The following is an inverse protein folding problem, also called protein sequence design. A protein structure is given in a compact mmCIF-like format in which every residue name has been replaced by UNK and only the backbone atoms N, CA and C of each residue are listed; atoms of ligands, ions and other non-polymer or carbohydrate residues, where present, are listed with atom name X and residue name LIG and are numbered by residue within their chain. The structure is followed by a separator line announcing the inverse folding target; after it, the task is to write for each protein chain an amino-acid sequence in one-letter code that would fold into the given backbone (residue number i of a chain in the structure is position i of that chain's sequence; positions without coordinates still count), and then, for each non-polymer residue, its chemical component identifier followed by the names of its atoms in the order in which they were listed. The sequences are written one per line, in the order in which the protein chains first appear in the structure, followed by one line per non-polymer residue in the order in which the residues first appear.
data_IF_003321120550
#
_entry.id   IF_003321120550
#
_cell.length_a   1.000
_cell.length_b   1.000
_cell.length_c   1.000
_cell.angle_alpha   90.00
_cell.angle_beta   90.00
_cell.angle_gamma   90.00
#
_symmetry.space_group_name_H-M   'P 1'
#
loop_
_entity.id
_entity.type
_entity.pdbx_description
1 polymer ?
#
# COMPACT_ATOMS: atom_id res chain seq x y z
N UNK A 1 25.86 -31.67 -11.12
CA UNK A 1 25.35 -31.60 -9.95
C UNK A 1 24.12 -31.00 -10.27
N UNK A 2 22.55 -31.72 -9.86
CA UNK A 2 21.27 -30.75 -9.67
C UNK A 2 21.47 -29.59 -9.40
N UNK A 3 20.50 -28.28 -9.78
CA UNK A 3 20.36 -27.38 -9.20
C UNK A 3 19.82 -27.51 -8.01
N UNK A 4 19.86 -26.50 -7.01
CA UNK A 4 19.70 -26.10 -5.27
C UNK A 4 18.73 -26.35 -5.45
N UNK A 5 17.22 -26.88 -4.90
CA UNK A 5 15.95 -27.10 -4.67
C UNK A 5 15.21 -25.59 -4.07
N UNK A 6 16.07 -25.11 -3.59
CA UNK A 6 15.37 -23.65 -2.38
C UNK A 6 15.96 -22.81 -4.07
N UNK A 7 17.10 -22.83 -4.66
CA UNK A 7 17.74 -21.86 -5.56
C UNK A 7 16.65 -21.93 -6.91
N UNK A 8 15.87 -23.21 -7.48
CA UNK A 8 14.96 -23.63 -8.21
C UNK A 8 13.85 -22.90 -7.79
N UNK A 9 12.61 -23.12 -6.58
CA UNK A 9 11.59 -22.61 -6.40
C UNK A 9 12.02 -21.08 -5.85
N UNK A 10 13.16 -20.35 -5.59
CA UNK A 10 13.21 -18.68 -5.71
C UNK A 10 12.90 -18.30 -7.03
N UNK A 11 13.24 -19.21 -8.24
CA UNK A 11 13.51 -18.56 -9.57
C UNK A 11 12.12 -18.34 -10.30
N UNK A 12 11.51 -19.92 -9.75
CA UNK A 12 9.94 -19.73 -10.28
C UNK A 12 9.01 -19.39 -9.36
N UNK A 13 9.46 -18.42 -8.58
CA UNK A 13 8.33 -17.58 -7.54
C UNK A 13 7.66 -18.46 -7.07
N UNK A 14 7.93 -19.90 -6.26
CA UNK A 14 7.11 -20.62 -5.60
C UNK A 14 7.36 -20.04 -4.53
N UNK A 15 6.74 -19.35 -3.77
CA UNK A 15 6.50 -19.09 -2.47
C UNK A 15 6.31 -20.32 -1.62
N UNK A 16 5.32 -21.01 -1.38
CA UNK A 16 4.53 -22.21 -1.37
C UNK A 16 5.69 -23.31 -0.86
N UNK A 17 6.94 -23.79 -2.31
CA UNK A 17 8.03 -24.42 -1.87
C UNK A 17 9.00 -24.13 -1.31
N UNK A 18 9.44 -22.87 -1.32
CA UNK A 18 10.37 -21.79 -0.83
C UNK A 18 9.95 -21.77 1.12
N UNK A 19 8.78 -22.28 1.98
CA UNK A 19 8.34 -21.71 2.60
C UNK A 19 8.61 -23.65 3.20
N UNK A 20 8.46 -24.66 2.49
CA UNK A 20 8.02 -26.00 2.98
C UNK A 20 9.94 -26.25 2.53
N UNK A 21 10.37 -25.97 1.77
CA UNK A 21 12.18 -25.86 2.10
C UNK A 21 12.81 -25.64 2.97
N UNK A 22 12.65 -24.00 3.06
CA UNK A 22 13.09 -23.35 4.77
C UNK A 22 12.57 -24.03 6.02
N UNK A 23 11.53 -24.49 5.97
CA UNK A 23 11.00 -25.62 7.36
C UNK A 23 11.61 -26.64 7.14
N UNK A 24 11.89 -27.52 6.43
CA UNK A 24 12.40 -28.65 5.80
C UNK A 24 14.39 -28.90 6.78
N UNK A 25 14.58 -27.34 6.35
CA UNK A 25 15.95 -26.86 6.71
C UNK A 25 17.04 -26.96 5.65
N UNK A 26 16.39 -26.14 4.59
CA UNK A 26 17.36 -25.86 3.50
C UNK A 26 18.04 -24.51 4.20
N UNK A 27 19.32 -24.08 3.37
CA UNK A 27 19.97 -22.61 4.04
C UNK A 27 19.34 -21.79 3.01
N UNK A 28 18.53 -21.03 3.94
CA UNK A 28 18.40 -19.50 3.35
C UNK A 28 19.16 -18.70 2.58
N UNK A 29 20.62 -19.24 2.59
CA UNK A 29 22.10 -18.17 2.05
C UNK A 29 22.67 -18.91 1.01
N UNK A 30 21.47 -20.22 0.40
CA UNK A 30 22.04 -20.87 -0.77
C UNK A 30 22.30 -19.60 -2.03
N UNK A 31 23.42 -20.21 -2.84
CA UNK A 31 23.60 -19.52 -4.13
C UNK A 31 23.36 -20.52 -5.29
N UNK A 32 22.96 -20.08 -6.17
CA UNK A 32 23.41 -20.34 -7.35
C UNK A 32 24.83 -20.89 -8.15
N UNK A 33 24.96 -21.36 -9.56
CA UNK A 33 25.94 -21.91 -9.82
C UNK A 33 26.89 -20.81 -10.42
N UNK A 34 26.32 -19.58 -10.62
CA UNK A 34 26.83 -18.33 -10.83
C UNK A 34 27.72 -17.66 -9.51
N UNK A 35 27.37 -18.07 -7.95
CA UNK A 35 27.27 -17.58 -6.97
C UNK A 35 26.81 -16.13 -6.13
N UNK A 36 25.41 -16.04 -6.87
CA UNK A 36 24.70 -15.18 -6.82
C UNK A 36 23.48 -16.15 -5.66
N UNK A 37 23.26 -14.97 -4.17
CA UNK A 37 22.34 -15.54 -3.27
C UNK A 37 21.02 -15.49 -3.61
N UNK A 38 20.28 -16.11 -3.11
CA UNK A 38 18.64 -16.97 -2.92
C UNK A 38 18.27 -15.39 -2.95
N UNK A 39 18.44 -14.66 -1.67
CA UNK A 39 17.46 -13.29 -1.86
C UNK A 39 17.98 -12.22 -2.57
N UNK A 40 19.15 -12.25 -3.02
CA UNK A 40 19.61 -11.66 -4.67
C UNK A 40 18.50 -11.61 -6.00
N UNK A 41 18.38 -12.88 -6.05
CA UNK A 41 17.72 -13.91 -7.06
C UNK A 41 16.25 -13.21 -7.00
N UNK A 42 15.89 -13.14 -5.84
CA UNK A 42 14.54 -12.91 -5.24
C UNK A 42 14.18 -10.91 -5.44
N UNK A 43 15.29 -10.54 -5.48
CA UNK A 43 15.43 -9.53 -5.81
C UNK A 43 15.49 -8.68 -7.06
N UNK A 44 16.11 -9.72 -7.97
CA UNK A 44 16.02 -9.25 -9.36
C UNK A 44 14.78 -9.80 -10.18
N UNK A 45 13.85 -10.54 -9.56
CA UNK A 45 12.83 -10.94 -9.90
C UNK A 45 11.13 -10.17 -9.44
N UNK A 46 11.90 -9.17 -8.88
CA UNK A 46 10.63 -7.95 -7.93
C UNK A 46 9.91 -8.84 -6.64
N UNK A 47 10.20 -10.18 -6.63
CA UNK A 47 8.88 -11.27 -5.65
C UNK A 47 9.63 -10.81 -4.33
N UNK A 48 8.48 -9.76 -3.86
CA UNK A 48 8.58 -9.43 -2.57
C UNK A 48 8.32 -10.64 -1.73
N UNK A 49 6.95 -11.48 -2.14
CA UNK A 49 6.48 -12.44 -1.17
C UNK A 49 7.74 -13.93 -0.85
N UNK A 50 8.10 -13.59 -1.75
CA UNK A 50 9.72 -14.94 -1.18
C UNK A 50 10.61 -13.93 -0.82
N UNK A 51 11.14 -12.74 -0.97
CA UNK A 51 12.03 -12.37 0.29
C UNK A 51 11.73 -12.20 1.26
N UNK A 52 10.28 -12.13 1.55
CA UNK A 52 9.51 -12.09 3.32
C UNK A 52 9.91 -13.46 3.64
N UNK A 53 9.91 -14.56 2.70
CA UNK A 53 9.69 -16.17 3.45
C UNK A 53 11.15 -16.37 3.49
N UNK A 54 11.98 -15.92 3.15
CA UNK A 54 13.74 -16.06 3.31
C UNK A 54 13.89 -15.26 4.92
N UNK A 55 13.45 -14.06 4.56
CA UNK A 55 13.38 -13.86 6.16
C UNK A 55 12.85 -13.90 7.11
N UNK A 56 11.98 -14.39 6.89
CA UNK A 56 10.92 -15.06 8.04
C UNK A 56 11.61 -16.85 8.53
N UNK A 57 12.52 -17.17 7.45
CA UNK A 57 12.77 -18.59 8.10
C UNK A 57 13.63 -18.44 9.58
N UNK A 58 13.69 -20.15 9.87
CA UNK A 58 14.00 -19.89 12.02
C UNK A 58 15.37 -19.81 11.26
N UNK A 59 16.18 -19.64 10.68
CA UNK A 59 17.48 -19.51 10.23
C UNK A 59 17.85 -18.16 9.78
N UNK A 60 17.91 -16.89 10.66
CA UNK A 60 17.81 -15.37 9.34
C UNK A 60 18.65 -15.79 8.23
N UNK A 61 18.18 -15.08 7.38
CA UNK A 61 19.23 -15.05 6.16
C UNK A 61 20.15 -13.82 6.14
N UNK A 62 20.86 -13.64 5.55
CA UNK A 62 22.18 -12.88 5.35
C UNK A 62 21.48 -11.80 4.48
N UNK A 63 21.39 -10.49 4.93
CA UNK A 63 21.00 -8.99 4.00
C UNK A 63 22.08 -8.63 3.55
N UNK A 64 23.38 -8.90 4.13
CA UNK A 64 24.70 -8.24 3.51
C UNK A 64 25.67 -8.91 2.74
N UNK A 65 24.96 -10.40 2.03
CA UNK A 65 25.86 -11.40 1.38
C UNK A 65 25.79 -10.37 0.37
N UNK A 66 26.82 -10.92 -0.56
CA UNK A 66 27.25 -9.64 -2.01
C UNK A 66 27.12 -11.13 -2.95
N UNK A 67 27.12 -10.92 -3.93
CA UNK A 67 26.97 -11.88 -5.22
C UNK A 67 28.41 -11.55 -6.07
N UNK A 68 28.62 -12.28 -6.92
CA UNK A 68 29.81 -12.17 -7.81
C UNK A 68 30.39 -10.66 -8.42
N UNK A 69 29.69 -9.66 -8.56
CA UNK A 69 29.96 -8.16 -8.66
C UNK A 69 30.17 -7.76 -7.39
N UNK A 70 30.11 -8.21 -6.45
CA UNK A 70 30.09 -7.48 -5.00
C UNK A 70 28.49 -6.47 -4.47
N UNK A 71 28.04 -6.94 -5.19
CA UNK A 71 26.55 -6.56 -4.92
C UNK A 71 25.63 -7.10 -3.83
N UNK A 72 25.68 -6.71 -2.78
CA UNK A 72 24.50 -7.01 -1.83
C UNK A 72 22.83 -6.63 -2.06
N UNK A 73 21.71 -7.21 -1.60
CA UNK A 73 20.57 -7.14 -1.88
C UNK A 73 19.96 -6.05 -1.93
N UNK A 74 20.39 -5.05 -0.99
CA UNK A 74 20.11 -3.31 -0.99
C UNK A 74 21.12 -2.76 -2.34
N UNK A 75 21.85 -2.97 -2.58
CA UNK A 75 22.28 -2.73 -3.66
C UNK A 75 21.88 -2.57 -5.16
N UNK A 76 20.98 -4.49 -5.06
CA UNK A 76 20.36 -4.62 -6.53
C UNK A 76 19.33 -3.89 -6.18
N UNK A 77 18.29 -3.88 -4.92
CA UNK A 77 17.08 -3.38 -4.97
C UNK A 77 16.94 -1.77 -5.87
N UNK A 78 18.55 -1.02 -4.86
CA UNK A 78 18.53 0.27 -5.44
C UNK A 78 18.31 0.25 -7.08
N UNK A 79 19.81 -0.25 -7.68
CA UNK A 79 19.78 -0.42 -8.90
C UNK A 79 19.08 -1.03 -9.93
N UNK A 80 18.04 -1.76 -9.37
CA UNK A 80 16.60 -2.12 -10.26
C UNK A 80 15.09 -1.30 -9.79
N UNK A 81 15.54 0.07 -9.13
CA UNK A 81 14.19 0.65 -8.62
C UNK A 81 13.35 -0.10 -7.81
N UNK A 82 13.52 -1.32 -7.53
CA UNK A 82 12.48 -1.62 -6.41
C UNK A 82 12.69 -1.09 -4.92
N UNK A 83 11.05 -0.03 -4.78
CA UNK A 83 11.16 1.01 -3.74
C UNK A 83 11.08 -0.12 -2.95
N UNK A 84 9.62 -0.85 -2.94
CA UNK A 84 9.23 -1.49 -1.97
C UNK A 84 10.00 -2.75 -0.71
N UNK A 85 10.99 -3.37 -1.84
CA UNK A 85 12.05 -4.28 -1.65
C UNK A 85 13.11 -3.65 -0.88
N UNK A 86 13.55 -2.44 -1.39
CA UNK A 86 14.43 -0.97 -0.63
C UNK A 86 14.20 -0.86 0.71
N UNK A 87 13.27 -0.73 0.73
CA UNK A 87 12.21 -0.39 2.16
C UNK A 87 12.23 -1.73 3.13
N UNK A 88 11.92 -2.57 2.72
CA UNK A 88 11.85 -4.10 3.51
C UNK A 88 13.48 -4.53 3.72
N UNK A 89 14.41 -4.17 2.93
CA UNK A 89 15.67 -4.77 3.24
C UNK A 89 15.94 -3.51 4.20
N UNK A 90 16.02 -2.22 4.38
CA UNK A 90 16.72 -0.93 5.15
C UNK A 90 16.04 -1.14 6.41
N UNK A 91 14.68 -1.66 6.65
CA UNK A 91 13.61 -1.62 8.12
C UNK A 91 14.28 -3.19 8.47
N UNK A 92 14.74 -4.05 7.85
CA UNK A 92 15.25 -5.32 7.78
C UNK A 92 16.71 -5.08 8.45
N UNK A 93 17.40 -4.52 8.43
CA UNK A 93 18.42 -3.88 8.96
C UNK A 93 20.23 -3.94 8.30
N UNK A 94 19.44 -3.83 6.72
CA UNK A 94 20.72 -4.18 5.68
C UNK A 94 21.45 -2.78 5.61
N UNK A 95 23.17 -3.18 5.80
CA UNK A 95 24.11 -2.68 5.85
C UNK A 95 24.02 -1.58 4.89
N UNK A 96 23.78 0.03 5.26
CA UNK A 96 23.58 1.25 4.52
C UNK A 96 25.23 1.45 3.88
N UNK A 97 26.05 1.00 4.24
CA UNK A 97 27.83 1.56 4.28
C UNK A 97 28.56 0.00 3.11
N UNK A 98 27.90 -0.48 2.67
CA UNK A 98 28.06 -1.37 1.75
C UNK A 98 27.57 -0.56 0.12
N UNK A 99 29.24 -0.75 -0.38
CA UNK A 99 29.53 -0.15 -1.72
C UNK A 99 29.34 -1.30 -3.14
N UNK A 100 29.23 -0.69 -4.15
CA UNK A 100 29.56 -1.69 -5.29
C UNK A 100 30.46 -1.35 -5.94
N UNK A 101 30.98 -2.04 -7.13
CA UNK A 101 32.38 -1.87 -7.45
C UNK A 101 32.85 -0.99 -8.00
N UNK A 102 31.83 0.51 -8.06
CA UNK A 102 32.03 1.59 -8.45
C UNK A 102 32.28 3.05 -7.27
N UNK A 103 32.02 1.93 -6.13
CA UNK A 103 32.26 2.46 -4.91
C UNK A 103 31.03 3.17 -4.35
N UNK A 104 29.84 3.40 -4.99
CA UNK A 104 28.62 3.96 -4.47
C UNK A 104 28.32 3.02 -3.50
N UNK A 105 27.54 3.78 -1.96
CA UNK A 105 26.82 3.44 -1.28
C UNK A 105 25.38 3.49 -2.12
N UNK A 106 24.00 2.88 -1.64
CA UNK A 106 22.85 2.78 -1.75
C UNK A 106 22.34 4.28 -2.01
N UNK A 107 22.44 5.19 -1.19
CA UNK A 107 22.57 6.76 -1.63
C UNK A 107 23.17 6.84 -2.54
N UNK A 108 24.15 6.69 -2.29
CA UNK A 108 24.88 7.68 -3.92
C UNK A 108 24.41 6.75 -4.90
N UNK A 109 23.99 5.93 -5.26
CA UNK A 109 23.61 4.71 -6.31
C UNK A 109 22.05 5.55 -6.67
N UNK A 110 20.90 5.53 -5.35
CA UNK A 110 19.96 6.49 -6.21
C UNK A 110 19.60 7.65 -6.06
N UNK A 111 20.93 8.42 -5.94
CA UNK A 111 21.00 9.76 -6.16
C UNK A 111 21.59 9.50 -7.41
N UNK A 112 22.65 8.76 -8.10
CA UNK A 112 22.86 8.46 -9.72
C UNK A 112 21.58 8.29 -10.61
N UNK A 113 20.64 7.51 -10.13
CA UNK A 113 19.74 7.07 -10.85
C UNK A 113 18.96 8.46 -10.93
N UNK A 114 18.75 8.86 -9.95
CA UNK A 114 17.41 9.87 -9.98
C UNK A 114 18.10 10.92 -11.10
N UNK A 115 19.60 11.55 -11.11
CA UNK A 115 20.37 12.69 -11.88
C UNK A 115 20.28 11.81 -13.32
N UNK A 116 20.11 10.58 -13.82
CA UNK A 116 20.70 9.93 -15.35
C UNK A 116 19.03 9.97 -15.47
N UNK A 117 18.27 9.65 -14.91
CA UNK A 117 16.78 8.95 -15.39
C UNK A 117 16.95 7.41 -15.92
N UNK A 118 16.13 7.05 -15.35
CA UNK A 118 16.00 5.37 -15.67
C UNK A 118 16.18 5.19 -17.41
N UNK A 119 15.38 6.00 -18.32
CA UNK A 119 15.28 5.62 -19.58
C UNK A 119 16.51 5.45 -20.04
N UNK A 120 17.27 7.01 -19.86
CA UNK A 120 18.91 7.27 -20.37
C UNK A 120 19.74 6.08 -19.79
N UNK A 121 19.29 5.83 -18.68
CA UNK A 121 20.37 5.04 -18.23
C UNK A 121 20.32 3.22 -18.35
N UNK A 122 19.39 3.11 -19.16
CA UNK A 122 18.88 1.66 -19.75
C UNK A 122 19.39 1.64 -21.01
N UNK A 123 19.56 2.68 -21.69
CA UNK A 123 20.03 3.18 -22.97
C UNK A 123 21.48 3.10 -23.16
N UNK A 124 21.97 3.78 -21.69
CA UNK A 124 23.61 3.44 -21.96
C UNK A 124 24.28 2.17 -21.57
N UNK A 125 23.46 1.52 -20.80
CA UNK A 125 23.98 0.06 -20.39
C UNK A 125 23.57 -0.92 -21.28
N UNK A 126 22.45 -1.35 -21.95
CA UNK A 126 21.82 -2.11 -23.34
C UNK A 126 22.48 -1.39 -24.13
N UNK A 127 22.81 -0.69 -24.61
CA UNK A 127 23.98 0.05 -26.05
C UNK A 127 22.65 0.29 -26.77
N UNK A 128 21.28 -0.34 -26.35
CA UNK A 128 20.16 -0.67 -27.79
C UNK A 128 19.68 0.99 -27.95
N UNK A 129 19.20 0.88 -29.22
CA UNK A 129 19.27 1.91 -30.19
C UNK A 129 17.26 1.66 -30.10
N UNK A 130 16.85 0.77 -29.57
CA UNK A 130 15.21 0.36 -29.26
C UNK A 130 14.43 1.30 -29.05
N UNK A 131 12.85 1.11 -28.54
CA UNK A 131 12.37 2.30 -27.55
C UNK A 131 12.17 1.10 -26.84
N UNK A 132 12.32 2.05 -25.52
CA UNK A 132 12.57 1.37 -24.58
C UNK A 132 10.54 1.02 -24.01
N UNK A 133 10.09 -0.26 -23.55
CA UNK A 133 9.34 -0.61 -23.44
C UNK A 133 8.74 -0.26 -21.53
N UNK A 134 7.52 0.00 -21.90
CA UNK A 134 7.51 0.58 -20.83
C UNK A 134 5.74 -0.20 -19.69
N UNK A 135 5.93 -0.64 -18.81
CA UNK A 135 4.87 -1.19 -18.32
C UNK A 135 4.27 -1.09 -17.33
N UNK A 136 3.22 -0.49 -17.54
CA UNK A 136 2.44 -0.35 -16.02
C UNK A 136 1.71 -1.60 -14.93
N UNK A 137 2.07 -1.43 -14.51
CA UNK A 137 2.53 -3.13 -12.84
C UNK A 137 1.96 -2.21 -11.32
N UNK A 138 1.75 -3.41 -10.57
CA UNK A 138 1.90 -3.27 -8.90
C UNK A 138 3.25 -3.37 -8.49
N UNK A 139 3.36 -2.88 -7.77
CA UNK A 139 4.29 -3.21 -6.65
C UNK A 139 4.13 -4.51 -5.67
N UNK A 140 5.12 -5.09 -5.02
CA UNK A 140 4.75 -6.14 -3.71
C UNK A 140 3.75 -6.09 -2.70
N UNK A 141 3.41 -4.41 -2.76
CA UNK A 141 2.42 -3.55 -1.73
C UNK A 141 0.75 -2.94 -2.00
N UNK A 142 0.86 -3.80 -4.03
CA UNK A 142 -0.19 -3.00 -4.42
C UNK A 142 0.04 -1.56 -4.75
N UNK A 143 1.17 -0.97 -4.56
CA UNK A 143 0.92 0.50 -5.09
C UNK A 143 1.62 0.35 -6.79
N UNK A 144 0.66 1.36 -7.34
CA UNK A 144 0.78 1.32 -8.68
C UNK A 144 2.81 1.91 -9.21
N UNK A 145 3.06 1.17 -9.77
CA UNK A 145 4.72 1.22 -10.46
C UNK A 145 4.91 0.86 -11.93
N UNK A 146 5.72 1.85 -12.75
CA UNK A 146 5.93 1.77 -13.71
C UNK A 146 7.76 0.96 -14.21
N UNK A 147 7.27 -0.23 -15.16
CA UNK A 147 8.51 -1.22 -15.50
C UNK A 147 8.98 -0.54 -16.66
N UNK A 148 10.21 -0.54 -16.79
CA UNK A 148 10.74 0.10 -18.11
C UNK A 148 12.04 -0.96 -18.18
N UNK A 149 11.82 -1.50 -19.87
CA UNK A 149 12.49 -2.57 -20.48
C UNK A 149 12.93 -2.16 -21.58
N UNK A 150 14.91 -2.85 -21.78
CA UNK A 150 15.44 -2.48 -23.14
C UNK A 150 16.61 -3.66 -23.15
N UNK A 151 16.99 -3.55 -24.03
CA UNK A 151 18.00 -4.85 -24.72
C UNK A 151 18.05 -6.36 -23.42
N UNK A 152 17.27 -6.23 -22.59
CA UNK A 152 17.14 -7.70 -21.48
C UNK A 152 17.11 -7.29 -20.26
N UNK A 153 17.00 -5.69 -20.13
CA UNK A 153 17.31 -5.12 -19.04
C UNK A 153 16.12 -4.79 -18.40
N UNK A 154 15.39 -4.89 -17.45
CA UNK A 154 14.21 -4.08 -16.96
C UNK A 154 14.71 -3.48 -15.45
N UNK A 155 14.37 -2.43 -15.19
CA UNK A 155 13.60 -1.42 -13.78
C UNK A 155 12.96 -0.92 -14.04
N UNK A 156 12.58 -1.02 -12.61
CA UNK A 156 11.08 0.01 -12.00
C UNK A 156 11.87 0.97 -12.04
N UNK A 157 10.59 2.48 -12.15
CA UNK A 157 10.89 3.77 -12.54
C UNK A 157 11.10 4.66 -10.89
N UNK A 158 11.53 3.94 -9.85
CA UNK A 158 11.07 4.49 -8.97
C UNK A 158 12.01 4.78 -7.72
N UNK A 159 13.53 5.08 -8.66
CA UNK A 159 14.77 5.75 -7.97
C UNK A 159 14.76 7.33 -6.94
N UNK A 160 13.67 8.00 -7.70
CA UNK A 160 13.29 8.78 -6.96
C UNK A 160 13.02 8.78 -5.45
N UNK A 161 11.68 8.03 -5.31
CA UNK A 161 11.24 7.64 -4.35
C UNK A 161 12.11 7.14 -2.94
N UNK A 162 13.09 5.90 -4.01
CA UNK A 162 14.35 5.28 -3.09
C UNK A 162 15.31 6.25 -2.41
N UNK A 163 15.49 7.48 -3.44
CA UNK A 163 16.25 8.62 -3.17
C UNK A 163 15.90 9.67 -2.03
N UNK A 164 14.74 9.42 -1.87
CA UNK A 164 14.02 10.35 -0.83
C UNK A 164 13.58 9.34 0.31
N UNK A 165 13.55 8.24 0.81
CA UNK A 165 13.28 7.58 1.62
C UNK A 165 14.57 7.20 1.84
N UNK A 166 16.09 6.97 1.54
CA UNK A 166 17.31 6.62 2.08
C UNK A 166 17.91 7.98 2.45
N UNK A 167 17.69 8.78 2.23
CA UNK A 167 18.02 10.36 2.85
C UNK A 167 18.35 10.47 3.84
N UNK A 168 17.16 10.07 4.91
CA UNK A 168 16.90 10.08 6.37
C UNK A 168 17.55 8.90 7.13
N UNK A 169 17.55 8.04 6.07
CA UNK A 169 18.52 6.91 6.93
C UNK A 169 20.01 7.15 6.92
N UNK A 170 20.81 8.23 6.33
CA UNK A 170 21.87 8.47 6.00
C UNK A 170 22.42 9.86 6.93
N UNK A 171 21.18 10.57 7.32
CA UNK A 171 20.97 11.49 8.27
C UNK A 171 20.99 12.89 7.02
N UNK A 172 20.13 13.14 6.28
CA UNK A 172 20.38 14.08 5.29
C UNK A 172 18.72 14.47 5.56
N UNK A 173 18.21 15.96 5.64
CA UNK A 173 16.85 15.96 5.73
C UNK A 173 17.00 17.35 4.80
N UNK A 174 16.58 16.87 3.49
CA UNK A 174 15.95 17.82 1.94
C UNK A 174 15.14 18.93 2.52
N UNK A 175 14.92 20.10 2.32
CA UNK A 175 13.95 21.06 2.16
C UNK A 175 12.62 20.49 1.72
N UNK A 176 11.49 20.54 2.63
CA UNK A 176 10.28 20.28 2.17
C UNK A 176 9.48 20.31 0.59
N UNK A 177 10.35 21.94 -0.07
CA UNK A 177 9.92 22.28 -1.39
C UNK A 177 10.52 21.79 -1.88
N UNK A 178 12.02 21.25 -1.95
CA UNK A 178 12.78 20.44 -2.62
C UNK A 178 12.07 19.16 -2.47
N UNK A 179 11.44 17.83 -1.85
CA UNK A 179 10.91 16.87 -1.93
C UNK A 179 9.40 17.37 -2.32
N UNK A 180 8.66 18.08 -2.05
CA UNK A 180 7.67 18.71 -3.10
C UNK A 180 8.05 18.54 -4.33
N UNK A 181 8.68 19.24 -4.79
CA UNK A 181 9.51 19.29 -6.27
C UNK A 181 9.60 17.92 -7.06
N UNK A 182 10.31 17.17 -6.32
CA UNK A 182 10.40 15.74 -6.90
C UNK A 182 8.70 15.14 -6.86
N UNK A 183 8.36 15.35 -6.22
CA UNK A 183 6.72 14.20 -6.46
C UNK A 183 5.64 15.57 -7.53
N UNK A 184 6.39 16.85 -7.37
CA UNK A 184 5.49 17.50 -8.85
C UNK A 184 5.74 17.16 -9.75
N UNK A 185 7.29 16.90 -10.21
CA UNK A 185 7.85 15.96 -11.70
C UNK A 185 7.22 14.70 -11.68
N UNK A 186 6.25 14.24 -11.06
CA UNK A 186 5.41 12.78 -11.51
C UNK A 186 4.01 13.14 -11.04
N UNK A 187 3.15 13.56 -12.15
CA UNK A 187 1.73 13.83 -12.65
C UNK A 187 0.92 12.93 -11.91
N UNK A 188 0.84 11.62 -11.77
CA UNK A 188 0.22 10.88 -11.31
C UNK A 188 0.72 10.29 -9.93
N UNK A 189 -0.50 10.74 -9.13
CA UNK A 189 -0.07 10.81 -7.41
C UNK A 189 0.14 9.52 -6.98
N UNK A 190 -0.52 8.01 -7.51
CA UNK A 190 -0.30 6.94 -7.17
C UNK A 190 1.15 6.49 -7.02
N UNK A 191 1.91 7.27 -8.12
CA UNK A 191 3.13 6.45 -8.21
C UNK A 191 4.00 6.90 -7.09
N UNK A 192 5.21 5.66 -6.57
CA UNK A 192 5.66 5.47 -5.43
C UNK A 192 6.30 6.56 -4.58
N UNK A 193 7.19 7.85 -5.59
CA UNK A 193 7.78 9.00 -5.22
C UNK A 193 6.28 10.29 -4.19
N UNK A 194 5.28 10.18 -5.19
CA UNK A 194 4.25 10.91 -4.32
C UNK A 194 4.44 10.53 -2.42
N UNK A 195 4.29 8.96 -2.25
CA UNK A 195 4.30 8.34 -1.03
C UNK A 195 5.64 7.99 -0.33
N UNK A 196 6.65 8.49 -0.75
CA UNK A 196 8.25 8.68 0.13
C UNK A 196 8.19 9.73 0.41
N UNK A 197 7.53 10.96 -0.20
CA UNK A 197 7.59 12.24 0.06
C UNK A 197 6.42 12.87 0.99
N UNK A 198 5.68 11.59 1.18
CA UNK A 198 4.66 12.58 2.10
C UNK A 198 4.64 11.55 3.35
N UNK A 199 5.49 10.75 3.32
CA UNK A 199 6.16 9.76 4.56
C UNK A 199 7.05 10.44 5.32
N UNK A 200 7.90 10.76 4.46
CA UNK A 200 8.98 11.35 5.05
C UNK A 200 8.84 12.93 5.80
N UNK A 201 8.08 13.14 4.94
CA UNK A 201 7.44 14.97 5.28
C UNK A 201 6.78 14.69 6.64
N UNK A 202 5.91 13.54 6.73
CA UNK A 202 4.69 14.07 7.90
C UNK A 202 5.93 13.06 8.98
N UNK A 203 7.11 12.14 8.84
CA UNK A 203 7.95 11.56 9.87
C UNK A 203 9.18 13.21 10.77
N UNK A 204 8.51 14.14 10.34
CA UNK A 204 9.13 15.10 10.89
C UNK A 204 8.64 15.97 11.89
N UNK A 205 9.46 16.63 12.90
CA UNK A 205 8.95 17.64 13.78
C UNK A 205 7.51 18.25 13.30
N UNK A 206 5.78 17.93 13.79
CA UNK A 206 4.66 17.97 13.36
C UNK A 206 4.48 19.45 13.47
N UNK A 207 4.97 20.69 14.03
CA UNK A 207 4.23 22.26 14.14
C UNK A 207 4.78 22.69 12.76
N UNK A 208 6.17 22.40 12.17
CA UNK A 208 6.88 23.02 11.30
C UNK A 208 6.28 22.81 9.39
N UNK A 209 6.32 20.98 9.53
CA UNK A 209 5.87 20.76 8.43
C UNK A 209 4.00 21.04 8.39
N UNK A 210 2.95 21.30 9.53
CA UNK A 210 2.33 21.22 9.74
C UNK A 210 1.65 22.72 9.17
N UNK A 211 2.42 23.47 9.61
CA UNK A 211 2.16 25.15 8.97
C UNK A 211 2.64 24.90 7.25
N UNK A 212 3.74 24.39 6.89
CA UNK A 212 4.56 24.27 5.27
C UNK A 212 3.19 23.86 4.74
N UNK A 213 2.62 22.55 5.43
CA UNK A 213 1.86 21.47 4.46
C UNK A 213 0.13 22.44 4.40
N UNK A 214 -0.22 23.07 5.58
CA UNK A 214 -1.61 23.93 5.58
C UNK A 214 -1.42 25.24 4.53
N UNK A 215 -0.24 25.95 4.21
CA UNK A 215 -0.19 26.61 3.77
C UNK A 215 -0.41 26.75 1.70
N UNK A 216 -0.49 25.32 1.65
CA UNK A 216 -0.24 24.78 0.12
C UNK A 216 -2.10 24.90 -0.27
N UNK A 217 -2.87 24.56 0.93
CA UNK A 217 -4.63 24.61 0.49
C UNK A 217 -4.95 25.83 -0.35
N UNK A 218 -4.36 26.84 -0.45
CA UNK A 218 -4.97 27.57 -1.56
C UNK A 218 -4.16 28.08 -2.48
N UNK A 219 -3.13 26.89 -3.01
CA UNK A 219 -2.12 26.89 -4.13
C UNK A 219 -3.02 27.01 -5.54
N UNK A 220 -2.69 27.76 -6.57
CA UNK A 220 -3.48 26.99 -8.14
C UNK A 220 -3.11 25.95 -8.00
N UNK A 221 -2.43 25.47 -7.94
CA UNK A 221 -1.50 23.92 -8.59
C UNK A 221 -2.24 22.94 -7.79
N UNK A 222 -3.14 21.59 -8.30
CA UNK A 222 -3.70 20.89 -7.51
C UNK A 222 -3.05 19.86 -7.08
N UNK A 223 -1.52 19.68 -7.85
CA UNK A 223 -0.81 19.08 -7.02
C UNK A 223 0.02 19.34 -5.68
N UNK A 224 0.47 20.56 -5.87
CA UNK A 224 0.51 21.63 -4.53
C UNK A 224 -0.37 20.88 -3.77
N UNK A 225 -1.61 21.43 -4.30
CA UNK A 225 -2.53 20.97 -2.89
C UNK A 225 -2.58 19.87 -2.58
N UNK A 226 -2.23 19.10 -3.29
CA UNK A 226 -2.91 16.99 -2.85
C UNK A 226 -1.56 17.23 -1.99
N UNK A 227 -0.52 17.46 -2.34
CA UNK A 227 0.92 17.58 -1.17
C UNK A 227 0.64 17.75 -0.27
N UNK A 228 -0.17 18.90 0.06
CA UNK A 228 -0.50 19.69 1.41
C UNK A 228 -1.48 19.15 1.86
N UNK A 229 -2.82 18.46 1.61
CA UNK A 229 -3.97 17.65 2.00
C UNK A 229 -3.01 16.33 2.75
N UNK A 230 -2.52 15.78 1.43
CA UNK A 230 -1.80 13.97 2.20
C UNK A 230 -0.79 14.58 3.80
N UNK A 231 0.08 15.32 3.37
CA UNK A 231 1.12 15.55 4.45
C UNK A 231 0.10 15.44 5.56
N UNK A 232 -1.21 16.84 5.69
CA UNK A 232 -1.96 16.60 7.01
C UNK A 232 -2.70 15.66 7.32
N UNK A 233 -3.05 14.71 6.38
CA UNK A 233 -3.33 13.89 6.88
C UNK A 233 -2.96 12.44 7.21
N UNK A 234 -1.81 12.88 6.92
CA UNK A 234 -0.71 11.56 7.43
C UNK A 234 -0.08 11.80 8.83
N UNK A 235 0.27 13.62 8.86
CA UNK A 235 0.06 13.57 10.46
C UNK A 235 -0.86 13.78 11.49
N UNK A 236 -1.92 13.81 11.13
CA UNK A 236 -2.91 13.39 12.10
C UNK A 236 -3.15 11.78 12.20
N UNK A 237 -3.20 10.75 11.29
CA UNK A 237 -3.49 9.57 11.51
C UNK A 237 -1.81 9.11 12.28
N UNK A 238 -0.86 9.30 12.02
CA UNK A 238 0.60 8.57 12.63
C UNK A 238 0.74 9.33 14.21
N UNK A 239 -0.39 10.33 14.22
CA UNK A 239 -0.16 10.79 15.91
C UNK A 239 -0.37 9.58 16.52
N UNK A 240 0.49 9.17 16.95
CA UNK A 240 0.21 8.16 18.41
C UNK A 240 0.18 8.75 19.93
N UNK A 241 -0.28 10.41 19.70
CA UNK A 241 -0.42 10.90 21.66
C UNK A 241 -1.97 10.70 22.02
N UNK A 242 -1.78 10.26 23.00
CA UNK A 242 -3.60 10.57 23.83
C UNK A 242 -3.87 11.45 23.63
N UNK A 243 -3.63 13.04 22.91
CA UNK A 243 -4.29 13.99 23.25
C UNK A 243 -5.06 14.69 21.54
N UNK A 244 -4.52 13.70 20.83
CA UNK A 244 -5.30 14.23 19.69
C UNK A 244 -4.86 15.52 19.10
N UNK A 245 -3.69 16.08 19.12
CA UNK A 245 -3.68 17.38 19.00
C UNK A 245 -3.90 18.16 17.61
N UNK A 246 -3.73 17.14 16.35
CA UNK A 246 -4.34 17.57 14.46
C UNK A 246 -5.67 17.29 14.80
N UNK A 247 -6.46 16.21 15.08
CA UNK A 247 -7.73 16.00 14.70
C UNK A 247 -8.63 17.32 14.61
N UNK A 248 -9.02 17.85 15.46
CA UNK A 248 -9.48 19.56 15.37
C UNK A 248 -8.59 20.22 14.29
N UNK A 249 -7.35 20.48 14.69
CA UNK A 249 -7.11 21.88 13.50
C UNK A 249 -6.91 20.83 12.21
N UNK A 250 -7.11 19.80 12.15
CA UNK A 250 -7.12 18.98 10.84
C UNK A 250 -8.84 19.52 10.10
N UNK A 251 -9.51 18.98 10.52
CA UNK A 251 -10.81 19.48 10.32
C UNK A 251 -11.57 20.51 10.42
N UNK A 252 -10.77 21.88 10.97
CA UNK A 252 -10.79 22.67 11.22
C UNK A 252 -10.82 23.55 9.94
N UNK A 253 -9.44 23.03 9.25
CA UNK A 253 -9.34 23.41 7.80
C UNK A 253 -9.97 22.59 6.66
N UNK A 254 -9.89 20.86 6.78
CA UNK A 254 -10.28 20.42 5.69
C UNK A 254 -12.12 20.30 5.47
N UNK A 255 -13.01 21.00 5.97
CA UNK A 255 -14.21 21.33 6.28
C UNK A 255 -14.45 22.25 5.05
N UNK A 256 -14.10 23.33 5.15
CA UNK A 256 -13.55 24.44 4.11
C UNK A 256 -12.97 24.51 2.97
N UNK A 257 -12.36 23.50 3.30
CA UNK A 257 -11.33 23.23 2.13
C UNK A 257 -12.41 22.43 0.65
N UNK A 258 -12.63 21.35 1.60
CA UNK A 258 -13.28 20.17 0.98
C UNK A 258 -14.66 21.04 0.45
N UNK A 259 -15.37 22.13 1.15
CA UNK A 259 -16.37 22.69 0.06
C UNK A 259 -16.12 23.34 -0.86
N UNK A 260 -15.04 23.41 -1.59
CA UNK A 260 -14.82 24.40 -2.59
C UNK A 260 -13.54 23.65 -4.02
N UNK A 261 -13.05 22.77 -2.62
CA UNK A 261 -12.41 21.87 -3.99
C UNK A 261 -12.71 21.29 -4.85
N UNK A 262 -12.29 21.28 -6.51
CA UNK A 262 -12.86 20.40 -7.59
C UNK A 262 -11.83 19.79 -8.37
N UNK A 263 -10.61 19.78 -7.47
CA UNK A 263 -9.43 18.25 -8.02
C UNK A 263 -9.71 17.43 -7.47
N UNK A 264 -9.97 15.96 -7.99
CA UNK A 264 -10.73 14.61 -7.45
C UNK A 264 -9.69 14.12 -7.21
N UNK A 265 -8.53 14.03 -7.67
CA UNK A 265 -7.15 13.77 -6.52
C UNK A 265 -7.23 14.42 -4.90
N UNK A 266 -6.71 15.87 -4.70
CA UNK A 266 -7.16 16.64 -3.66
C UNK A 266 -8.48 16.68 -2.81
N UNK A 267 -9.66 16.09 -3.77
CA UNK A 267 -10.72 15.73 -2.80
C UNK A 267 -10.70 14.32 -2.45
N UNK A 268 -9.73 13.50 -2.43
CA UNK A 268 -9.46 12.02 -2.21
C UNK A 268 -8.56 12.18 -0.58
N UNK A 269 -7.48 12.86 -1.01
CA UNK A 269 -7.01 13.26 0.66
C UNK A 269 -7.62 13.82 1.96
N UNK A 270 -8.67 14.75 0.68
CA UNK A 270 -9.39 15.18 2.33
C UNK A 270 -10.67 14.74 2.66
N UNK A 271 -11.21 13.57 1.75
CA UNK A 271 -12.27 12.81 2.64
C UNK A 271 -11.46 11.84 3.09
N UNK A 272 -10.36 11.17 2.60
CA UNK A 272 -9.68 10.54 3.53
C UNK A 272 -9.58 10.91 5.00
N UNK A 273 -8.90 12.42 5.22
CA UNK A 273 -8.65 12.83 6.48
C UNK A 273 -9.83 13.58 7.31
N UNK A 274 -10.80 13.22 6.34
CA UNK A 274 -12.62 13.56 7.12
C UNK A 274 -12.90 12.28 7.62
N UNK A 275 -12.39 11.08 7.30
CA UNK A 275 -13.14 9.82 7.34
C UNK A 275 -12.58 9.25 8.38
N UNK A 276 -11.06 9.88 8.53
CA UNK A 276 -10.01 8.86 9.80
C UNK A 276 -10.14 10.00 11.03
N UNK A 277 -10.42 11.40 10.90
CA UNK A 277 -10.73 12.09 11.63
C UNK A 277 -11.83 11.56 13.21
N UNK A 278 -11.42 11.80 14.49
CA UNK A 278 -12.48 11.51 15.34
C UNK A 278 -13.26 12.45 15.88
N UNK A 279 -12.93 14.46 15.47
CA UNK A 279 -13.93 14.76 15.44
C UNK A 279 -15.58 14.66 14.42
N UNK A 280 -16.21 14.73 15.55
CA UNK A 280 -17.81 14.30 15.28
C UNK A 280 -18.27 15.74 13.92
N UNK A 281 -17.58 16.48 13.41
CA UNK A 281 -18.02 17.47 12.55
C UNK A 281 -17.30 17.04 11.08
N UNK A 282 -16.44 15.76 11.03
CA UNK A 282 -16.01 16.00 9.87
C UNK A 282 -16.82 14.32 9.36
N UNK A 283 -18.07 14.10 9.97
CA UNK A 283 -19.10 13.16 9.73
C UNK A 283 -19.56 13.95 8.66
N UNK A 284 -19.74 15.57 8.79
CA UNK A 284 -20.85 16.34 8.12
C UNK A 284 -21.32 16.47 6.48
N UNK A 285 -19.84 16.18 5.77
CA UNK A 285 -19.81 16.71 4.43
C UNK A 285 -19.99 15.07 3.85
N UNK A 286 -20.06 13.74 4.27
CA UNK A 286 -19.34 12.32 4.09
C UNK A 286 -20.99 12.01 3.20
N UNK A 287 -21.78 12.50 3.89
CA UNK A 287 -23.33 11.91 3.34
C UNK A 287 -23.17 12.38 1.28
N UNK A 288 -22.67 13.13 1.27
CA UNK A 288 -22.54 14.32 0.17
C UNK A 288 -21.64 13.82 -1.18
N UNK A 289 -20.54 13.55 -0.33
CA UNK A 289 -18.89 12.80 -0.80
C UNK A 289 -19.41 11.46 -1.21
N UNK A 290 -20.31 10.27 -1.10
CA UNK A 290 -20.76 9.05 -1.14
C UNK A 290 -21.00 9.11 -3.03
N UNK A 291 -21.63 10.20 -3.16
CA UNK A 291 -22.33 10.86 -4.64
C UNK A 291 -20.85 11.31 -5.66
N UNK A 292 -20.13 11.83 -4.82
CA UNK A 292 -19.19 11.81 -5.44
C UNK A 292 -18.61 11.35 -6.77
N UNK A 293 -18.03 12.23 -8.44
CA UNK A 293 -17.63 11.27 -9.98
C UNK A 293 -16.92 10.27 -9.01
N UNK A 294 -15.75 10.92 -8.28
CA UNK A 294 -14.50 10.06 -8.71
C UNK A 294 -15.00 8.38 -7.21
N UNK A 295 -14.42 7.82 -8.26
CA UNK A 295 -15.37 6.57 -6.79
C UNK A 295 -13.52 6.53 -5.17
N UNK A 296 -13.26 7.02 -5.42
CA UNK A 296 -12.10 6.98 -4.21
C UNK A 296 -12.40 7.56 -3.02
N UNK A 297 -13.02 9.01 -3.64
CA UNK A 297 -13.86 9.76 -2.75
C UNK A 297 -15.19 9.19 -2.52
N UNK A 298 -15.93 8.58 -3.19
CA UNK A 298 -16.98 7.48 -2.57
C UNK A 298 -16.66 6.27 -1.83
N UNK A 299 -15.26 5.57 -1.64
CA UNK A 299 -15.31 4.81 -0.83
C UNK A 299 -14.93 5.33 0.12
N UNK A 300 -13.49 6.11 0.90
CA UNK A 300 -13.50 7.00 1.60
C UNK A 300 -14.49 7.99 2.44
N UNK A 301 -15.57 8.39 1.86
CA UNK A 301 -16.92 8.74 2.35
C UNK A 301 -17.45 7.53 3.33
N UNK A 302 -17.48 6.32 2.75
CA UNK A 302 -18.61 5.31 3.19
C UNK A 302 -17.17 4.74 4.53
N UNK A 303 -16.28 4.72 4.46
CA UNK A 303 -15.72 4.25 4.99
C UNK A 303 -15.52 5.42 7.11
N UNK A 304 -15.37 6.27 6.61
CA UNK A 304 -16.29 7.28 7.24
C UNK A 304 -17.15 7.83 8.02
N UNK A 305 -18.07 6.94 7.77
CA UNK A 305 -19.73 6.78 7.34
C UNK A 305 -20.08 5.48 8.74
N UNK A 306 -18.46 5.10 8.89
CA UNK A 306 -18.87 3.48 9.91
C UNK A 306 -18.89 3.34 10.90
N UNK A 307 -18.54 4.67 11.91
CA UNK A 307 -18.98 4.95 12.95
C UNK A 307 -21.19 5.25 13.43
N UNK A 308 -21.27 5.89 12.33
CA UNK A 308 -22.70 6.72 12.08
C UNK A 308 -23.37 5.36 12.17
N UNK A 309 -22.89 4.30 11.37
CA UNK A 309 -23.54 3.25 11.09
C UNK A 309 -23.93 1.96 12.06
N UNK A 310 -22.45 2.20 12.85
CA UNK A 310 -22.68 1.35 14.18
C UNK A 310 -23.48 2.09 15.36
N UNK A 311 -23.47 2.92 15.04
CA UNK A 311 -25.10 3.45 16.23
C UNK A 311 -26.11 3.28 15.81
N UNK A 312 -26.12 3.15 14.81
CA UNK A 312 -27.15 2.93 13.76
C UNK A 312 -28.25 4.25 13.28
N UNK A 313 -27.51 5.22 12.98
CA UNK A 313 -27.96 6.41 12.46
C UNK A 313 -28.85 5.85 11.06
N UNK A 314 -30.26 6.78 11.08
CA UNK A 314 -30.78 5.70 9.92
C UNK A 314 -30.09 6.49 8.46
N UNK A 315 -30.01 7.72 8.45
CA UNK A 315 -29.54 8.84 7.18
C UNK A 315 -28.08 8.02 6.76
N UNK A 316 -27.27 7.15 8.02
CA UNK A 316 -25.82 7.08 7.42
C UNK A 316 -26.43 5.63 6.81
N UNK A 317 -27.21 4.93 7.38
CA UNK A 317 -27.52 3.36 7.03
C UNK A 317 -28.17 3.62 5.49
N UNK A 318 -29.05 4.86 5.16
CA UNK A 318 -30.45 4.74 4.02
C UNK A 318 -28.85 5.15 3.24
N UNK A 319 -27.78 6.11 3.44
CA UNK A 319 -26.97 6.67 2.56
C UNK A 319 -26.20 5.25 2.07
N UNK A 320 -25.44 4.12 2.83
CA UNK A 320 -24.96 3.46 2.46
C UNK A 320 -25.26 1.99 1.89
N UNK A 321 -26.38 1.92 2.60
CA UNK A 321 -27.58 0.82 1.52
C UNK A 321 -27.45 1.28 -0.04
N UNK A 322 -27.87 2.51 -0.04
CA UNK A 322 -28.11 2.90 -1.43
C UNK A 322 -26.67 2.84 -2.46
N UNK A 323 -25.60 3.16 -2.01
CA UNK A 323 -24.00 2.68 -2.52
C UNK A 323 -23.96 1.24 -2.65
N UNK A 324 -24.79 -0.17 -2.10
CA UNK A 324 -24.37 -1.41 -2.38
C UNK A 324 -24.44 -1.56 -4.26
N UNK A 325 -25.33 -0.45 -4.86
CA UNK A 325 -25.62 -0.35 -6.31
C UNK A 325 -24.56 0.76 -6.96
N UNK A 326 -23.38 0.90 -6.20
CA UNK A 326 -22.45 1.76 -7.37
C UNK A 326 -22.08 1.19 -8.36
N UNK A 327 -21.89 1.56 -9.46
CA UNK A 327 -21.03 1.32 -10.35
C UNK A 327 -19.59 0.78 -10.37
N UNK A 328 -18.82 1.46 -9.09
CA UNK A 328 -18.16 0.43 -9.10
C UNK A 328 -17.80 -0.12 -7.67
N UNK A 329 -17.28 -1.35 -8.17
CA UNK A 329 -16.93 -2.36 -7.53
C UNK A 329 -16.16 -2.82 -5.92
N UNK A 330 -15.52 -1.64 -5.73
CA UNK A 330 -14.54 -1.31 -4.49
C UNK A 330 -15.57 -0.76 -3.87
N UNK A 331 -16.32 0.12 -4.54
CA UNK A 331 -17.36 1.17 -3.79
C UNK A 331 -18.93 0.27 -3.41
N UNK A 332 -19.01 -0.89 -4.19
CA UNK A 332 -20.01 -1.90 -3.56
C UNK A 332 -19.71 -2.62 -2.55
N UNK A 333 -18.38 -3.11 -2.55
CA UNK A 333 -17.75 -4.10 -1.61
C UNK A 333 -17.39 -3.23 -0.29
N UNK A 334 -16.80 -2.14 0.08
CA UNK A 334 -17.15 -0.98 0.92
C UNK A 334 -18.18 -0.51 1.29
N UNK A 335 -19.59 -0.76 0.89
CA UNK A 335 -20.74 -0.78 1.03
C UNK A 335 -21.23 -1.62 2.24
N UNK A 336 -20.54 -3.10 1.72
CA UNK A 336 -21.19 -4.02 2.23
C UNK A 336 -20.58 -4.52 3.70
N UNK A 337 -19.74 -4.15 3.93
CA UNK A 337 -18.60 -4.10 5.04
C UNK A 337 -19.23 -2.98 5.86
N UNK A 338 -19.03 -1.58 5.65
CA UNK A 338 -19.37 -0.60 6.60
C UNK A 338 -21.30 -1.22 6.93
N UNK A 339 -21.85 -1.48 6.01
CA UNK A 339 -23.04 -2.08 6.60
C UNK A 339 -23.07 -3.36 7.42
N UNK A 340 -22.17 -3.96 7.58
CA UNK A 340 -21.82 -5.13 8.08
C UNK A 340 -21.37 -4.94 9.80
N UNK A 341 -21.36 -3.28 10.23
CA UNK A 341 -21.07 -3.18 11.70
C UNK A 341 -22.72 -2.12 11.93
N UNK A 342 -23.39 -2.15 10.91
CA UNK A 342 -24.79 -1.79 11.63
C UNK A 342 -25.57 -2.65 12.94
N UNK A 343 -26.57 -2.37 13.79
CA UNK A 343 -26.95 -2.91 14.99
C UNK A 343 -27.86 -4.44 14.99
N UNK A 344 -26.84 -5.60 14.87
CA UNK A 344 -28.13 -6.59 14.76
C UNK A 344 -29.09 -6.82 14.63
N UNK A 345 -30.02 -6.47 15.66
CA UNK A 345 -31.73 -6.06 15.89
C UNK A 345 -32.37 -5.13 14.25
N UNK A 346 -31.69 -5.15 13.77
CA UNK A 346 -31.96 -4.14 12.36
C UNK A 346 -32.08 -5.46 10.93
N UNK A 347 -33.34 -5.72 10.49
CA UNK A 347 -33.36 -6.16 9.45
C UNK A 347 -33.07 -5.97 8.53
N UNK A 348 -33.20 -4.59 8.14
CA UNK A 348 -32.79 -3.83 6.35
C UNK A 348 -31.36 -3.68 6.02
N UNK A 349 -30.32 -3.51 7.14
CA UNK A 349 -29.12 -4.06 6.56
C UNK A 349 -28.60 -5.38 6.20
N UNK A 350 -29.03 -6.57 6.93
CA UNK A 350 -29.31 -7.67 6.33
C UNK A 350 -30.06 -8.01 5.16
N UNK A 351 -31.11 -7.74 4.98
CA UNK A 351 -31.90 -7.42 3.69
C UNK A 351 -30.87 -6.78 2.50
N UNK A 352 -30.25 -6.22 2.51
CA UNK A 352 -29.63 -4.74 1.79
C UNK A 352 -28.19 -6.12 1.43
N UNK A 353 -27.94 -6.32 2.68
CA UNK A 353 -26.41 -7.94 2.58
C UNK A 353 -27.03 -8.83 1.51
N UNK A 354 -27.89 -9.60 1.82
CA UNK A 354 -28.55 -10.48 1.25
C UNK A 354 -28.81 -10.45 -0.40
N UNK A 355 -29.44 -9.14 -0.99
CA UNK A 355 -29.70 -8.71 -2.33
C UNK A 355 -28.11 -8.80 -2.89
N UNK A 356 -26.66 -8.27 -2.12
CA UNK A 356 -25.39 -8.20 -2.76
C UNK A 356 -24.41 -9.87 -2.95
N UNK A 357 -25.47 -10.98 -2.32
CA UNK A 357 -24.97 -11.94 -2.42
C UNK A 357 -25.27 -12.99 -3.99
N UNK A 358 -25.81 -11.89 -5.11
CA UNK A 358 -25.83 -12.44 -6.38
C UNK A 358 -25.54 -11.17 -7.36
N UNK A 359 -24.27 -10.19 -6.77
CA UNK A 359 -23.18 -9.55 -6.99
C UNK A 359 -22.43 -10.31 -8.39
N UNK A 360 -21.94 -9.98 -9.90
CA UNK A 360 -21.54 -10.63 -10.35
C UNK A 360 -19.94 -10.72 -10.10
N UNK A 361 -19.29 -9.58 -9.38
CA UNK A 361 -17.78 -9.83 -8.10
C UNK A 361 -18.29 -10.59 -7.35
N UNK A 362 -16.90 -11.60 -7.18
CA UNK A 362 -17.12 -12.75 -6.33
C UNK A 362 -16.70 -11.39 -4.76
N UNK A 363 -15.79 -10.70 -4.93
CA UNK A 363 -15.47 -10.02 -3.77
C UNK A 363 -16.26 -9.01 -2.96
N UNK A 364 -17.55 -8.62 -4.36
CA UNK A 364 -18.73 -7.82 -3.36
C UNK A 364 -19.88 -9.30 -3.16
N UNK A 365 -20.02 -10.44 -3.32
CA UNK A 365 -20.58 -10.92 -2.82
C UNK A 365 -19.70 -11.72 -1.12
N UNK A 366 -18.43 -11.73 -1.33
CA UNK A 366 -18.04 -12.50 0.11
C UNK A 366 -18.00 -11.41 0.89
N UNK A 367 -17.58 -9.99 0.53
CA UNK A 367 -17.96 -8.66 1.53
C UNK A 367 -19.09 -8.43 1.87
N UNK A 368 -20.55 -9.64 1.12
CA UNK A 368 -21.93 -9.68 1.65
C UNK A 368 -21.90 -10.54 2.87
N UNK A 369 -21.41 -11.58 2.36
CA UNK A 369 -21.58 -12.49 2.84
C UNK A 369 -21.48 -12.92 4.49
N UNK A 370 -19.84 -12.57 4.95
CA UNK A 370 -19.17 -12.40 5.88
C UNK A 370 -20.10 -11.66 6.95
N UNK A 371 -20.18 -10.32 6.51
CA UNK A 371 -21.94 -9.91 7.87
C UNK A 371 -22.58 -10.45 7.91
N UNK A 372 -23.33 -10.82 7.12
CA UNK A 372 -24.59 -12.00 7.68
C UNK A 372 -24.11 -13.01 8.68
N UNK A 373 -22.60 -13.59 7.99
CA UNK A 373 -22.26 -14.67 8.91
C UNK A 373 -21.94 -13.80 10.26
N UNK A 374 -21.51 -13.03 10.98
CA UNK A 374 -21.22 -12.45 11.61
C UNK A 374 -22.60 -11.93 12.55
N UNK A 375 -23.43 -11.78 11.86
CA UNK A 375 -24.82 -11.27 12.03
C UNK A 375 -25.99 -12.57 12.54
N UNK A 376 -25.18 -13.28 12.84
CA UNK A 376 -25.93 -14.66 12.41
C UNK A 376 -27.41 -15.19 11.80
N UNK A 377 -27.24 -14.73 10.31
CA UNK A 377 -27.71 -14.99 9.05
C UNK A 377 -27.25 -15.76 8.16
N UNK A 378 -27.91 -17.40 8.07
CA UNK A 378 -27.58 -18.36 7.04
C UNK A 378 -27.56 -17.90 5.78
N UNK A 379 -28.29 -16.57 4.93
CA UNK A 379 -28.19 -16.54 3.69
C UNK A 379 -26.99 -16.30 3.01
N UNK A 380 -26.14 -16.23 3.81
CA UNK A 380 -24.25 -15.58 3.33
C UNK A 380 -23.61 -17.11 3.84
N UNK A 381 -24.50 -18.12 4.45
CA UNK A 381 -23.59 -19.20 4.71
C UNK A 381 -22.78 -20.07 3.09
N UNK A 382 -23.79 -19.95 2.27
CA UNK A 382 -23.38 -21.18 0.99
C UNK A 382 -22.70 -20.02 0.00
N UNK A 383 -22.01 -18.93 -0.21
CA UNK A 383 -20.98 -18.19 -0.76
C UNK A 383 -19.97 -18.56 -0.01
N UNK A 384 -19.97 -18.71 1.50
CA UNK A 384 -18.96 -18.79 2.48
C UNK A 384 -18.40 -20.22 2.31
N UNK A 385 -19.43 -21.04 1.88
CA UNK A 385 -18.79 -22.67 1.30
C UNK A 385 -18.08 -22.85 0.61
N UNK A 386 -18.39 -21.88 -0.80
CA UNK A 386 -18.18 -22.34 -2.30
C UNK A 386 -16.66 -21.91 -2.28
N UNK A 387 -16.57 -20.70 -1.26
CA UNK A 387 -15.24 -20.23 -1.20
C UNK A 387 -13.92 -21.64 -0.91
N UNK A 388 -14.46 -22.03 -0.28
CA UNK A 388 -13.89 -23.49 0.46
C UNK A 388 -12.60 -23.10 1.38
N UNK A 389 -11.42 -23.87 1.08
CA UNK A 389 -10.28 -23.35 2.39
C UNK A 389 -9.65 -21.95 1.49
N UNK A 390 -10.09 -21.25 3.00
CA UNK A 390 -9.12 -19.51 2.17
C UNK A 390 -7.70 -19.81 2.55
N UNK A 391 -6.58 -19.83 1.71
CA UNK A 391 -5.01 -20.11 1.90
C UNK A 391 -4.43 -18.76 2.63
N UNK A 392 -3.50 -18.50 3.00
CA UNK A 392 -2.71 -17.65 3.41
C UNK A 392 -2.35 -16.89 2.30
N UNK A 393 -2.18 -15.60 1.64
CA UNK A 393 -2.37 -15.01 0.83
C UNK A 393 -3.73 -14.69 -0.30
N UNK A 394 -4.43 -15.27 -0.03
CA UNK A 394 -6.17 -15.08 -0.44
C UNK A 394 -6.74 -13.72 0.27
N UNK A 395 -6.48 -12.58 -0.85
CA UNK A 395 -7.71 -11.55 -0.03
C UNK A 395 -8.72 -11.35 0.65
N UNK A 396 -9.45 -12.86 0.63
CA UNK A 396 -10.03 -12.97 2.15
C UNK A 396 -9.79 -13.64 2.82
N UNK A 397 -8.12 -13.76 3.26
CA UNK A 397 -8.29 -14.22 4.41
C UNK A 397 -8.09 -13.70 5.60
N UNK A 398 -8.08 -12.47 5.75
CA UNK A 398 -8.21 -11.67 7.24
C UNK A 398 -9.75 -11.28 7.02
N UNK A 399 -10.32 -11.61 6.42
CA UNK A 399 -11.78 -11.30 6.39
C UNK A 399 -12.24 -13.08 6.97
N UNK A 400 -12.24 -14.17 6.38
CA UNK A 400 -12.35 -15.47 7.23
C UNK A 400 -11.79 -15.65 7.94
N UNK A 401 -11.00 -15.03 8.41
CA UNK A 401 -10.64 -15.26 9.70
C UNK A 401 -10.78 -14.57 11.12
N UNK A 402 -11.51 -13.73 10.72
CA UNK A 402 -12.57 -12.66 11.62
C UNK A 402 -13.97 -13.68 11.84
N UNK A 403 -14.22 -14.50 10.62
CA UNK A 403 -15.49 -15.07 10.35
C UNK A 403 -15.44 -16.68 11.93
N UNK A 404 -14.13 -16.82 11.38
CA UNK A 404 -13.67 -18.48 12.03
C UNK A 404 -12.65 -17.95 13.80
N UNK A 405 -12.83 -17.08 13.93
CA UNK A 405 -12.63 -16.52 15.38
C UNK A 405 -14.21 -16.43 16.13
N UNK A 406 -15.04 -15.78 15.27
CA UNK A 406 -16.33 -15.38 15.70
C UNK A 406 -16.72 -16.76 16.10
N UNK A 407 -16.56 -17.84 15.44
CA UNK A 407 -17.46 -18.93 15.50
C UNK A 407 -17.01 -19.68 16.64
N UNK A 408 -15.53 -19.66 16.88
CA UNK A 408 -14.66 -20.60 18.26
C UNK A 408 -15.56 -19.64 19.73
N UNK A 409 -16.07 -18.66 19.56
CA UNK A 409 -16.04 -17.70 20.68
C UNK A 409 -17.51 -18.01 20.72
N UNK A 410 -18.83 -18.02 20.23
CA UNK A 410 -19.64 -18.61 20.24
C UNK A 410 -19.96 -20.29 20.64
N UNK A 411 -18.69 -20.94 20.41
CA UNK A 411 -18.83 -22.72 20.35
C UNK A 411 -17.72 -23.11 20.46
N UNK A 412 -17.53 -23.10 22.33
CA UNK A 412 -15.87 -23.24 22.44
C UNK A 412 -15.44 -25.10 22.72
N UNK A 413 -16.36 -25.50 22.13
CA UNK A 413 -16.48 -27.31 22.41
C UNK A 413 -16.12 -27.70 21.23
N UNK A 414 -15.56 -27.08 19.63
CA UNK A 414 -15.06 -27.98 18.55
C UNK A 414 -13.36 -27.68 18.51
#
# INVERSE_FOLDING_TARGET
MGEDPLIAAVRSGDVKGVEALLAAGADPDAVDEHGTPALCLAVEAFDLPVIEELRMADRPVQLNCVDADGRSPLLRAVDCGACEITSVLVSGGADLRLRDAEGRTALELARYWHLAGAEAELRRRSGSSEPVVRRATIDGWGNACEELSLGGLTVRNAHTAILTELEPEYGITPPFEELMGRALAEPDVDQPVWAATTMVLQGRPAPAVWAQAAALCDRLDPLERYCGAEVLRLINLFDDSDESPFDKPLVDLFLPWAAREEDPRVMRALAAGLAEAMDPRAEQPLPALTRHHDPEVRHWALSGLHFAVTKGDPKALATVMACTQDADVRVRAAACRVIGAAPKGLSAPSDALAACLNDEDEGVRVAAAIPLFVRDDPRGDQVLRDLGRVEHGSPYFAAFHAVWYHSRTLNPAH
#
